data_IF_147052572935
#
_entry.id   IF_147052572935
#
_cell.length_a   1.000
_cell.length_b   1.000
_cell.length_c   1.000
_cell.angle_alpha   90.00
_cell.angle_beta   90.00
_cell.angle_gamma   90.00
#
_symmetry.space_group_name_H-M   'P 1'
#
loop_
_entity.id
_entity.type
_entity.pdbx_description
1 polymer ?
#
# COMPACT_ATOMS: atom_id res chain seq x y z
N UNK A 1 -7.63 -1.22 -12.86
CA UNK A 1 -8.49 0.28 -12.68
C UNK A 1 -9.00 1.33 -13.06
N UNK A 2 -10.09 2.02 -13.21
CA UNK A 2 -10.12 3.40 -14.08
C UNK A 2 -10.60 4.35 -13.80
N UNK A 3 -10.14 4.51 -12.26
CA UNK A 3 -9.73 5.80 -11.85
C UNK A 3 -9.34 5.57 -10.54
N UNK A 4 -8.04 6.78 -10.12
CA UNK A 4 -7.48 6.52 -8.93
C UNK A 4 -8.40 6.39 -7.24
N UNK A 5 -9.35 6.94 -7.46
CA UNK A 5 -9.86 7.45 -6.25
C UNK A 5 -11.49 6.37 -6.54
N UNK A 6 -10.96 5.20 -7.61
CA UNK A 6 -12.64 4.63 -7.71
C UNK A 6 -12.55 3.19 -6.80
N UNK A 7 -13.46 3.08 -6.78
CA UNK A 7 -14.19 1.80 -6.00
C UNK A 7 -14.92 1.09 -6.31
N UNK A 8 -15.20 -0.52 -6.74
CA UNK A 8 -16.12 -0.95 -7.75
C UNK A 8 -16.37 -0.20 -8.86
N UNK A 9 -17.52 0.59 -8.88
CA UNK A 9 -17.98 1.75 -10.47
C UNK A 9 -17.89 2.58 -10.32
N UNK A 10 -17.82 3.21 -8.45
CA UNK A 10 -17.73 4.61 -8.50
C UNK A 10 -16.82 5.18 -8.28
N UNK A 11 -16.88 6.49 -8.04
CA UNK A 11 -15.84 7.26 -8.22
C UNK A 11 -15.92 8.96 -6.82
N UNK A 12 -14.59 9.03 -6.35
CA UNK A 12 -14.68 9.87 -5.12
C UNK A 12 -13.65 11.78 -5.68
N UNK A 13 -14.59 12.18 -6.08
CA UNK A 13 -13.75 13.59 -6.15
C UNK A 13 -14.57 14.80 -5.67
N UNK A 14 -14.86 14.88 -3.88
CA UNK A 14 -15.15 16.07 -3.11
C UNK A 14 -17.06 15.30 -3.08
N UNK A 15 -16.87 13.88 -3.37
CA UNK A 15 -18.10 13.24 -3.00
C UNK A 15 -18.75 11.96 -4.26
N UNK A 16 -18.72 11.06 -3.72
CA UNK A 16 -19.27 9.68 -4.41
C UNK A 16 -20.22 9.90 -5.63
N UNK A 17 -19.81 9.81 -6.94
CA UNK A 17 -20.51 9.59 -7.77
C UNK A 17 -20.20 8.05 -8.94
N UNK A 18 -21.68 8.02 -9.30
CA UNK A 18 -21.43 6.52 -10.00
C UNK A 18 -20.91 6.68 -11.47
N UNK A 19 -19.98 5.94 -11.89
CA UNK A 19 -19.41 5.76 -13.15
C UNK A 19 -19.26 4.10 -13.52
N UNK A 20 -20.29 3.81 -13.52
CA UNK A 20 -20.71 2.34 -14.18
C UNK A 20 -20.42 2.33 -15.65
N UNK A 21 -20.29 3.12 -16.44
CA UNK A 21 -20.37 3.29 -18.22
C UNK A 21 -18.76 3.67 -18.19
N UNK A 22 -18.34 4.34 -17.42
CA UNK A 22 -17.00 4.75 -17.13
C UNK A 22 -16.19 3.49 -16.77
N UNK A 23 -16.61 2.61 -15.93
CA UNK A 23 -15.43 1.21 -15.84
C UNK A 23 -15.99 0.20 -16.47
N UNK A 24 -17.49 0.21 -17.78
CA UNK A 24 -17.09 -0.79 -18.34
C UNK A 24 -16.43 -0.16 -19.54
N UNK A 25 -16.64 0.84 -20.08
CA UNK A 25 -15.77 1.66 -21.40
C UNK A 25 -14.25 0.94 -20.87
N UNK A 26 -13.87 1.28 -19.64
CA UNK A 26 -12.08 1.17 -19.47
C UNK A 26 -11.82 -0.82 -19.16
N UNK A 27 -13.03 -1.29 -19.19
CA UNK A 27 -12.77 -2.32 -19.14
C UNK A 27 -12.36 -3.39 -20.88
N UNK A 28 -13.47 -2.45 -21.60
CA UNK A 28 -13.74 -2.80 -23.19
C UNK A 28 -12.13 -2.28 -23.50
N UNK A 29 -11.64 -1.26 -22.93
CA UNK A 29 -10.41 -0.58 -23.55
C UNK A 29 -9.12 -1.45 -23.21
N UNK A 30 -9.09 -1.20 -22.01
CA UNK A 30 -7.82 -2.83 -20.82
C UNK A 30 -8.50 -3.94 -22.21
N UNK A 31 -8.90 -5.03 -22.37
CA UNK A 31 -9.34 -5.72 -23.35
C UNK A 31 -8.78 -5.38 -24.56
N UNK A 32 -8.53 -4.57 -25.20
CA UNK A 32 -8.17 -4.37 -26.68
C UNK A 32 -6.87 -3.87 -26.47
N UNK A 33 -6.68 -3.29 -25.74
CA UNK A 33 -5.34 -3.02 -25.64
C UNK A 33 -4.21 -4.04 -24.75
N UNK A 34 -4.67 -5.20 -24.12
CA UNK A 34 -3.42 -5.63 -23.64
C UNK A 34 -3.72 -7.50 -24.23
N UNK A 35 -2.98 -8.09 -24.40
CA UNK A 35 -2.50 -9.48 -24.56
C UNK A 35 -3.40 -10.13 -23.48
N UNK A 36 -4.81 -10.36 -23.15
CA UNK A 36 -5.38 -11.00 -22.31
C UNK A 36 -6.66 -11.63 -22.78
N UNK A 37 -6.83 -13.28 -21.98
CA UNK A 37 -7.53 -14.07 -21.95
C UNK A 37 -8.58 -13.77 -20.73
N UNK A 38 -10.10 -13.15 -20.92
CA UNK A 38 -10.74 -12.58 -19.84
C UNK A 38 -12.06 -13.69 -19.55
N UNK A 39 -12.30 -14.40 -18.45
CA UNK A 39 -13.99 -14.54 -18.14
C UNK A 39 -14.53 -13.80 -17.77
N UNK A 40 -15.95 -13.77 -18.63
CA UNK A 40 -16.96 -12.69 -18.40
C UNK A 40 -18.18 -13.25 -18.26
N UNK A 41 -19.26 -13.21 -17.59
CA UNK A 41 -20.48 -13.75 -16.99
C UNK A 41 -21.08 -14.34 -18.14
N UNK A 42 -21.54 -15.63 -17.93
CA UNK A 42 -22.69 -15.91 -19.11
C UNK A 42 -21.68 -16.41 -20.82
N UNK A 43 -20.48 -15.89 -20.56
CA UNK A 43 -19.48 -16.49 -21.67
C UNK A 43 -18.45 -17.94 -21.53
N UNK A 44 -18.25 -18.65 -22.87
CA UNK A 44 -17.77 -19.27 -23.06
C UNK A 44 -15.95 -19.46 -23.18
N UNK A 45 -16.86 -18.13 -24.26
CA UNK A 45 -14.82 -17.16 -24.90
C UNK A 45 -14.30 -16.42 -23.68
N UNK A 46 -13.22 -16.64 -24.26
CA UNK A 46 -12.29 -15.49 -23.18
C UNK A 46 -11.39 -14.65 -24.40
N UNK A 47 -11.62 -14.65 -25.31
CA UNK A 47 -11.13 -13.57 -26.76
C UNK A 47 -11.56 -12.80 -26.72
N UNK A 48 -13.28 -12.65 -26.57
CA UNK A 48 -13.99 -11.82 -26.91
C UNK A 48 -13.91 -10.88 -25.81
N UNK A 49 -14.37 -9.97 -26.23
CA UNK A 49 -15.01 -8.56 -24.53
C UNK A 49 -16.10 -8.34 -25.38
N UNK A 50 -17.67 -8.72 -24.63
CA UNK A 50 -18.79 -8.43 -24.64
C UNK A 50 -19.24 -6.67 -23.50
N UNK A 51 -19.10 -5.64 -24.25
CA UNK A 51 -19.62 -4.69 -22.85
C UNK A 51 -20.94 -5.29 -22.65
N UNK A 52 -21.65 -5.12 -21.00
CA UNK A 52 -22.41 -5.03 -20.43
C UNK A 52 -23.42 -3.62 -21.19
N UNK A 53 -24.69 -3.75 -21.24
CA UNK A 53 -25.40 -2.25 -21.10
C UNK A 53 -25.82 -2.44 -19.70
N UNK A 54 -24.75 -0.89 -19.40
CA UNK A 54 -24.95 -0.42 -17.79
C UNK A 54 -25.73 1.43 -17.99
N UNK A 55 -25.70 1.76 -16.88
CA UNK A 55 -26.60 2.79 -16.27
C UNK A 55 -26.04 3.44 -15.18
N UNK A 56 -25.29 4.72 -15.07
CA UNK A 56 -24.85 5.57 -13.74
C UNK A 56 -25.69 5.30 -12.86
N UNK A 57 -25.39 4.91 -11.81
CA UNK A 57 -26.41 4.67 -10.27
C UNK A 57 -25.90 4.49 -9.04
N UNK A 58 -26.29 5.47 -8.17
CA UNK A 58 -25.66 5.30 -6.94
C UNK A 58 -25.57 3.55 -6.32
N UNK A 59 -24.47 2.90 -6.15
CA UNK A 59 -24.62 1.26 -5.23
C UNK A 59 -26.15 1.14 -4.32
N UNK A 60 -26.63 2.01 -3.68
CA UNK A 60 -27.62 1.76 -2.79
C UNK A 60 -27.56 0.22 -1.60
N UNK A 61 -27.93 -0.72 -1.54
CA UNK A 61 -27.92 -1.51 -0.97
C UNK A 61 -26.14 -2.14 -0.97
N UNK A 62 -25.49 -2.06 0.14
CA UNK A 62 -24.02 -2.99 -0.27
C UNK A 62 -24.59 -4.52 1.07
N UNK A 63 -23.25 -5.15 0.58
CA UNK A 63 -23.47 -6.57 1.49
C UNK A 63 -22.13 -6.23 2.49
N UNK A 64 -22.42 -7.86 3.55
CA UNK A 64 -21.04 -7.84 4.25
C UNK A 64 -20.07 -7.40 4.22
N UNK A 65 -19.55 -7.25 3.14
CA UNK A 65 -18.24 -6.63 2.78
C UNK A 65 -18.12 -5.43 2.07
N UNK A 66 -19.30 -4.95 1.52
CA UNK A 66 -19.10 -3.56 1.41
C UNK A 66 -19.40 -3.83 -0.55
N UNK A 67 -19.76 -4.62 -0.69
CA UNK A 67 -19.98 -4.86 -2.30
C UNK A 67 -21.56 -4.18 -2.68
N UNK A 68 -21.55 -3.26 -3.52
CA UNK A 68 -22.72 -2.91 -3.70
C UNK A 68 -23.70 -3.63 -4.95
N UNK A 69 -24.77 -3.79 -4.20
CA UNK A 69 -25.58 -5.06 -5.09
C UNK A 69 -26.44 -4.54 -6.13
N UNK A 70 -26.53 -3.38 -6.26
CA UNK A 70 -26.90 -2.73 -7.29
C UNK A 70 -26.33 -3.38 -9.03
N UNK A 71 -27.62 -3.52 -9.83
CA UNK A 71 -27.07 -4.37 -10.94
C UNK A 71 -26.41 -4.05 -11.71
N UNK A 72 -26.59 -2.33 -11.99
CA UNK A 72 -25.53 -1.88 -13.12
C UNK A 72 -24.06 -1.90 -12.46
N UNK A 73 -23.41 -1.92 -11.45
CA UNK A 73 -22.42 -2.14 -10.96
C UNK A 73 -21.95 -3.06 -10.66
N UNK A 74 -22.77 -4.71 -10.53
CA UNK A 74 -22.01 -5.40 -10.53
C UNK A 74 -22.03 -5.97 -11.94
N UNK A 75 -22.94 -5.75 -12.85
CA UNK A 75 -22.78 -5.91 -14.13
C UNK A 75 -21.48 -5.52 -14.65
N UNK A 76 -20.74 -4.27 -14.05
CA UNK A 76 -19.86 -3.57 -14.52
C UNK A 76 -18.77 -4.12 -14.65
N UNK A 77 -18.46 -4.58 -13.30
CA UNK A 77 -17.44 -5.00 -11.93
C UNK A 77 -17.16 -6.59 -12.63
N UNK A 78 -17.86 -6.98 -13.08
CA UNK A 78 -17.86 -8.29 -13.17
C UNK A 78 -17.12 -8.79 -14.57
N UNK A 79 -17.63 -7.98 -15.43
CA UNK A 79 -17.54 -7.68 -17.17
C UNK A 79 -15.91 -8.11 -17.48
N UNK A 80 -15.17 -7.71 -16.54
CA UNK A 80 -13.94 -8.41 -16.70
C UNK A 80 -12.91 -8.52 -15.11
N UNK A 81 -13.05 -10.11 -14.95
CA UNK A 81 -12.20 -10.82 -13.97
C UNK A 81 -10.97 -11.13 -14.22
N UNK A 82 -10.16 -10.52 -13.69
CA UNK A 82 -8.38 -10.57 -14.04
C UNK A 82 -8.39 -11.82 -12.80
N UNK A 83 -8.78 -12.06 -11.67
CA UNK A 83 -8.08 -12.79 -10.72
C UNK A 83 -8.03 -14.17 -11.03
N UNK A 84 -6.66 -14.73 -10.70
CA UNK A 84 -5.89 -15.93 -11.10
C UNK A 84 -4.97 -16.55 -10.87
N UNK A 85 -4.71 -17.57 -11.15
CA UNK A 85 -3.30 -18.36 -11.00
C UNK A 85 -2.69 -18.77 -12.13
N UNK A 86 -1.09 -18.44 -11.85
CA UNK A 86 -0.54 -18.91 -12.95
C UNK A 86 1.03 -19.88 -12.22
N UNK A 87 1.33 -20.95 -12.97
CA UNK A 87 2.07 -21.57 -12.21
C UNK A 87 3.48 -21.96 -13.21
N UNK A 88 4.74 -21.46 -12.49
CA UNK A 88 6.15 -21.96 -13.55
C UNK A 88 6.29 -23.19 -12.43
N UNK A 89 6.13 -24.35 -12.64
CA UNK A 89 6.60 -25.67 -12.16
C UNK A 89 6.14 -25.90 -10.83
N UNK A 90 7.74 -26.14 -10.16
CA UNK A 90 7.33 -26.38 -8.64
C UNK A 90 7.64 -25.30 -7.62
N UNK A 91 8.04 -24.34 -8.23
CA UNK A 91 8.86 -23.31 -7.84
C UNK A 91 7.97 -21.81 -7.23
N UNK A 92 6.98 -21.88 -8.33
CA UNK A 92 5.95 -20.56 -8.37
C UNK A 92 4.52 -20.68 -8.50
N UNK A 93 3.80 -20.09 -7.86
CA UNK A 93 2.35 -20.00 -8.31
C UNK A 93 2.17 -18.41 -8.18
N UNK A 94 2.18 -17.27 -8.94
CA UNK A 94 2.05 -16.34 -8.98
C UNK A 94 0.11 -15.98 -9.20
N UNK A 95 -0.25 -15.97 -7.87
CA UNK A 95 -1.39 -15.33 -7.85
C UNK A 95 -2.00 -13.62 -8.06
N UNK A 96 -3.02 -14.03 -8.71
CA UNK A 96 -3.24 -12.55 -9.23
C UNK A 96 -4.75 -12.18 -8.65
N UNK A 97 -4.62 -10.87 -8.09
CA UNK A 97 -6.37 -10.34 -7.12
C UNK A 97 -6.10 -8.91 -8.30
N UNK A 98 -7.36 -8.93 -7.98
CA UNK A 98 -8.19 -7.45 -8.23
C UNK A 98 -8.48 -6.46 -6.94
N UNK A 99 -7.95 -5.49 -6.89
CA UNK A 99 -7.71 -5.15 -5.73
C UNK A 99 -8.44 -3.24 -5.90
N UNK A 100 -9.51 -3.62 -6.83
CA UNK A 100 -10.51 -2.08 -6.84
C UNK A 100 -11.45 -3.07 -7.78
N UNK A 101 -12.15 -4.01 -8.30
CA UNK A 101 -13.19 -3.86 -8.89
C UNK A 101 -14.43 -4.52 -7.47
N UNK A 102 -14.04 -5.13 -6.18
CA UNK A 102 -14.83 -5.58 -5.12
C UNK A 102 -13.94 -4.88 -4.09
N UNK A 103 -13.71 -4.31 -3.82
CA UNK A 103 -13.18 -3.21 -3.03
C UNK A 103 -14.77 -2.14 -2.50
N UNK A 104 -14.69 -2.30 -0.74
CA UNK A 104 -15.53 -1.33 -0.07
C UNK A 104 -15.02 0.24 -0.26
N UNK A 105 -15.70 1.15 -0.05
CA UNK A 105 -15.16 2.65 -0.58
C UNK A 105 -13.96 2.62 0.87
N UNK A 106 -12.96 3.17 0.82
CA UNK A 106 -11.98 3.92 1.57
C UNK A 106 -12.03 4.41 2.46
N UNK A 107 -12.04 3.49 3.61
CA UNK A 107 -12.68 4.55 5.05
C UNK A 107 -12.13 5.68 5.54
N UNK A 108 -10.96 6.13 4.99
CA UNK A 108 -10.16 7.43 4.93
C UNK A 108 -11.12 8.06 4.20
N UNK A 109 -11.66 7.87 2.93
CA UNK A 109 -12.27 9.11 1.86
C UNK A 109 -14.01 8.98 2.51
N UNK A 110 -14.32 8.31 3.40
CA UNK A 110 -15.74 8.60 3.92
C UNK A 110 -15.84 9.75 4.70
N UNK A 111 -16.83 10.05 4.13
CA UNK A 111 -17.18 11.62 4.71
C UNK A 111 -17.54 11.54 6.47
N UNK A 112 -17.49 10.27 7.06
CA UNK A 112 -17.75 10.38 8.49
C UNK A 112 -15.74 10.09 8.85
N UNK A 113 -15.23 9.78 8.88
CA UNK A 113 -13.37 10.19 8.45
C UNK A 113 -13.11 11.10 8.58
N UNK A 114 -13.86 12.11 7.91
CA UNK A 114 -12.96 13.70 7.93
C UNK A 114 -12.70 14.46 9.39
N UNK A 115 -13.36 13.64 10.50
CA UNK A 115 -12.94 14.35 11.71
C UNK A 115 -12.06 13.62 12.66
N UNK A 116 -11.55 12.99 12.00
CA UNK A 116 -9.85 12.28 12.05
C UNK A 116 -8.77 12.41 11.38
N UNK A 117 -9.24 13.70 10.45
CA UNK A 117 -7.79 14.32 9.39
C UNK A 117 -7.79 15.39 10.40
N UNK A 118 -6.29 15.47 9.86
CA UNK A 118 -5.25 16.85 10.35
C UNK A 118 -5.18 17.72 9.17
N UNK A 119 -5.98 18.84 9.05
CA UNK A 119 -5.20 20.15 8.46
C UNK A 119 -3.86 20.53 8.51
N UNK A 120 -3.01 19.99 9.32
CA UNK A 120 -1.40 20.24 9.72
C UNK A 120 -0.70 19.10 9.11
N UNK A 121 -1.39 17.50 9.33
CA UNK A 121 -0.44 16.80 8.91
C UNK A 121 -1.48 16.39 7.57
N UNK A 122 -1.31 16.59 6.47
CA UNK A 122 -2.17 15.96 5.68
C UNK A 122 -1.52 15.03 5.07
N UNK A 123 -2.43 13.56 5.04
CA UNK A 123 -1.78 12.62 3.76
C UNK A 123 -2.10 11.30 5.26
N UNK A 124 -1.57 12.38 6.81
CA UNK A 124 -1.53 10.86 7.71
C UNK A 124 -2.78 10.94 8.44
N UNK A 125 -3.05 9.90 8.48
CA UNK A 125 -4.19 9.50 9.34
C UNK A 125 -3.83 8.81 10.96
N UNK A 126 -4.59 8.89 12.16
CA UNK A 126 -4.36 7.97 12.93
C UNK A 126 -4.18 6.83 13.44
N UNK A 127 -3.57 5.73 13.20
CA UNK A 127 -3.56 4.39 13.36
C UNK A 127 -4.48 3.92 14.24
N UNK A 128 -4.78 3.94 15.54
CA UNK A 128 -5.70 3.23 15.81
C UNK A 128 -7.22 4.21 15.62
N UNK A 129 -7.60 5.49 14.94
CA UNK A 129 -8.79 5.48 14.45
C UNK A 129 -8.87 4.70 12.94
N UNK A 130 -8.06 4.76 12.74
CA UNK A 130 -8.16 3.98 10.89
C UNK A 130 -8.51 2.39 11.47
N UNK A 131 -7.54 1.96 12.51
CA UNK A 131 -8.66 0.37 13.09
C UNK A 131 -9.78 -0.14 13.37
N UNK A 132 -9.82 1.25 14.00
CA UNK A 132 -11.38 1.39 14.82
C UNK A 132 -12.44 1.42 13.27
N UNK A 133 -11.95 2.56 12.42
CA UNK A 133 -13.26 2.98 11.34
C UNK A 133 -12.72 1.43 10.51
N UNK A 134 -12.00 0.87 10.32
CA UNK A 134 -11.57 0.15 9.35
C UNK A 134 -12.84 -1.24 9.93
N UNK A 135 -12.11 -1.93 11.32
CA UNK A 135 -13.18 -2.79 11.53
C UNK A 135 -14.41 -2.76 11.66
N UNK A 136 -14.90 -1.73 11.92
CA UNK A 136 -16.71 -1.57 12.37
C UNK A 136 -17.29 -1.86 13.24
N UNK A 137 -18.00 -2.65 12.65
CA UNK A 137 -18.82 -3.74 14.10
C UNK A 137 -17.84 -4.44 14.44
N UNK A 138 -16.79 -5.13 13.60
CA UNK A 138 -16.58 -6.21 14.50
C UNK A 138 -15.16 -5.81 15.31
N UNK A 139 -14.75 -4.42 15.48
CA UNK A 139 -13.62 -4.15 16.26
C UNK A 139 -14.13 -4.33 17.77
N UNK A 140 -12.82 -4.97 18.28
CA UNK A 140 -12.90 -5.44 19.99
C UNK A 140 -13.49 -6.71 19.86
N UNK A 141 -13.75 -7.34 18.85
CA UNK A 141 -14.12 -8.41 19.02
C UNK A 141 -16.04 -8.50 18.85
N UNK A 142 -16.27 -7.18 18.32
CA UNK A 142 -17.75 -7.47 18.05
C UNK A 142 -18.36 -6.11 19.33
N UNK A 143 -17.43 -5.59 19.78
CA UNK A 143 -17.53 -4.31 20.54
C UNK A 143 -16.89 -3.12 20.34
N UNK A 144 -17.34 -2.21 19.00
CA UNK A 144 -16.82 -1.25 18.92
C UNK A 144 -17.03 0.01 19.92
N UNK A 145 -15.94 0.55 19.86
CA UNK A 145 -16.13 2.12 20.74
C UNK A 145 -17.43 2.98 20.47
N UNK A 146 -18.00 3.45 21.11
CA UNK A 146 -19.29 4.46 20.58
C UNK A 146 -18.15 5.88 20.29
N UNK A 147 -17.04 6.11 20.68
CA UNK A 147 -16.06 6.83 20.19
C UNK A 147 -14.86 6.90 20.13
N UNK A 148 -13.98 7.55 19.62
CA UNK A 148 -12.70 7.30 18.91
C UNK A 148 -12.26 8.74 19.91
N UNK A 149 -10.84 8.55 20.47
CA UNK A 149 -10.28 9.74 20.87
C UNK A 149 -9.41 10.30 19.99
N UNK A 150 -9.79 11.91 19.62
CA UNK A 150 -8.92 12.64 18.66
C UNK A 150 -9.00 14.20 19.01
N UNK A 151 -8.24 14.55 19.15
CA UNK A 151 -7.57 16.24 19.44
C UNK A 151 -8.50 16.92 20.96
N UNK A 152 -7.84 15.51 21.94
CA UNK A 152 -8.06 16.01 22.98
C UNK A 152 -9.85 15.65 22.98
N UNK A 153 -10.46 15.51 22.50
CA UNK A 153 -11.73 15.12 22.55
C UNK A 153 -12.36 13.38 22.05
N UNK A 154 -13.21 13.20 22.47
CA UNK A 154 -14.31 11.78 22.27
C UNK A 154 -14.88 11.98 21.08
N UNK A 155 -14.87 11.51 20.04
CA UNK A 155 -15.41 11.86 18.46
C UNK A 155 -16.49 10.56 18.58
N UNK A 156 -17.81 10.85 18.04
CA UNK A 156 -18.45 9.34 17.79
C UNK A 156 -17.95 8.91 16.66
N UNK A 157 -18.03 7.72 16.60
CA UNK A 157 -17.59 6.37 15.79
C UNK A 157 -18.70 6.49 14.92
N UNK A 158 -18.46 6.85 13.42
CA UNK A 158 -19.47 6.59 12.45
C UNK A 158 -19.60 5.03 12.06
N UNK A 159 -19.05 4.52 12.10
CA UNK A 159 -18.80 3.22 11.16
C UNK A 159 -18.71 2.19 12.56
N UNK A 160 -19.50 2.40 13.97
CA UNK A 160 -19.98 1.40 14.98
C UNK A 160 -20.52 0.34 14.50
N UNK A 161 -21.39 0.65 13.60
CA UNK A 161 -22.93 -0.12 12.89
C UNK A 161 -22.61 -1.28 11.79
N UNK A 162 -21.39 -0.56 10.77
CA UNK A 162 -21.09 -0.82 9.81
C UNK A 162 -19.91 -2.15 9.52
N UNK A 163 -20.36 -2.89 8.17
CA UNK A 163 -19.27 -3.72 8.24
C UNK A 163 -18.01 -3.74 8.03
N UNK A 164 -16.74 -4.50 8.71
CA UNK A 164 -15.26 -4.18 7.81
C UNK A 164 -15.41 -3.92 6.83
N UNK A 165 -13.94 -2.65 6.75
CA UNK A 165 -13.73 -2.64 5.35
C UNK A 165 -13.43 -4.06 4.37
N UNK A 166 -13.34 -4.41 3.48
CA UNK A 166 -13.03 -5.06 2.36
C UNK A 166 -12.23 -5.06 1.25
N UNK A 167 -10.90 -5.66 0.62
CA UNK A 167 -10.07 -4.82 -0.60
C UNK A 167 -10.58 -5.90 -1.33
N UNK A 168 -10.56 -7.58 -1.04
CA UNK A 168 -10.85 -8.12 -2.35
C UNK A 168 -12.18 -8.10 -2.44
N UNK A 169 -13.45 -8.02 -2.00
CA UNK A 169 -14.88 -8.64 -1.21
C UNK A 169 -14.95 -10.49 -1.45
N UNK A 170 -16.18 -10.54 -0.95
CA UNK A 170 -16.58 -12.10 -0.41
C UNK A 170 -15.70 -13.04 -1.53
N UNK A 171 -16.57 -12.96 -2.69
CA UNK A 171 -15.93 -14.17 -3.72
C UNK A 171 -14.58 -13.92 -3.70
N UNK A 172 -13.56 -13.33 -4.15
CA UNK A 172 -12.16 -13.53 -4.44
C UNK A 172 -11.33 -13.54 -3.23
N UNK A 173 -11.65 -13.14 -1.78
CA UNK A 173 -11.25 -13.37 -1.09
C UNK A 173 -11.48 -15.17 -0.72
N UNK A 174 -12.55 -15.41 -0.39
CA UNK A 174 -12.34 -16.59 -0.29
C UNK A 174 -11.34 -17.92 -1.69
N UNK A 175 -11.64 -17.37 -2.11
CA UNK A 175 -11.02 -17.88 -3.30
C UNK A 175 -9.59 -17.66 -3.17
N UNK A 176 -8.93 -16.51 -2.49
CA UNK A 176 -7.42 -16.07 -2.41
C UNK A 176 -7.24 -16.90 -1.63
N UNK A 177 -8.09 -17.01 -0.31
CA UNK A 177 -7.47 -17.85 1.19
C UNK A 177 -7.20 -19.52 1.29
N UNK A 178 -8.44 -19.71 -0.14
CA UNK A 178 -8.20 -21.26 -0.65
C UNK A 178 -7.27 -21.69 -0.84
N UNK A 179 -6.74 -20.91 -1.71
CA UNK A 179 -5.18 -20.94 -2.56
C UNK A 179 -4.44 -21.02 -1.83
N UNK A 180 -3.96 -19.96 -1.05
CA UNK A 180 -2.92 -20.12 -0.13
C UNK A 180 -2.59 -21.63 0.51
N UNK A 181 -4.18 -21.91 1.29
CA UNK A 181 -4.34 -23.38 1.65
C UNK A 181 -3.91 -24.28 0.52
N UNK A 182 -3.99 -24.22 -0.63
CA UNK A 182 -3.71 -25.80 -1.41
C UNK A 182 -2.37 -25.55 -2.21
N UNK A 183 -1.32 -24.36 -1.90
CA UNK A 183 -0.68 -24.31 -2.93
C UNK A 183 0.85 -24.65 -2.53
N UNK A 184 1.03 -25.71 -3.16
CA UNK A 184 2.35 -26.53 -3.02
C UNK A 184 3.62 -26.13 -3.50
N UNK A 185 3.24 -24.91 -4.14
CA UNK A 185 4.85 -23.75 -4.27
C UNK A 185 5.59 -23.43 -3.75
N UNK A 186 6.92 -23.80 -3.79
CA UNK A 186 7.57 -23.04 -3.07
C UNK A 186 7.46 -22.00 -2.52
N UNK A 187 7.08 -21.01 -3.49
CA UNK A 187 6.74 -19.53 -3.63
C UNK A 187 5.51 -18.80 -3.77
N UNK A 188 4.62 -18.72 -2.81
CA UNK A 188 3.25 -17.84 -3.16
C UNK A 188 3.66 -16.79 -3.39
N UNK A 189 3.67 -16.51 -5.06
CA UNK A 189 3.84 -15.08 -4.77
C UNK A 189 2.38 -14.30 -5.41
N UNK A 190 1.99 -13.20 -4.25
CA UNK A 190 0.42 -12.55 -4.76
C UNK A 190 1.03 -11.17 -5.65
N UNK A 191 1.00 -11.11 -7.11
CA UNK A 191 0.78 -10.06 -7.65
C UNK A 191 -0.48 -9.15 -7.34
N UNK A 192 0.21 -8.17 -6.45
CA UNK A 192 -0.64 -7.24 -5.47
C UNK A 192 -1.04 -5.82 -5.96
N UNK A 193 -2.31 -5.21 -6.56
CA UNK A 193 -1.89 -3.54 -6.90
C UNK A 193 -1.63 -2.83 -6.04
N UNK A 194 -1.87 -3.10 -4.46
CA UNK A 194 -1.51 -2.16 -3.74
C UNK A 194 -0.70 -2.87 -2.69
N UNK A 195 0.35 -2.17 -1.68
CA UNK A 195 1.25 -2.67 -0.85
C UNK A 195 0.41 -2.62 0.71
N UNK A 196 0.83 -3.68 1.53
CA UNK A 196 0.18 -3.91 2.57
C UNK A 196 1.79 -4.11 3.14
N UNK A 197 3.01 -3.19 3.78
CA UNK A 197 3.78 -3.31 4.40
C UNK A 197 2.78 -1.27 5.01
N UNK A 198 3.13 -1.24 6.20
CA UNK A 198 2.58 0.17 6.45
C UNK A 198 3.65 1.41 6.45
N UNK A 199 3.23 2.31 6.30
CA UNK A 199 4.18 3.45 5.69
C UNK A 199 3.74 3.96 7.34
N UNK A 200 4.32 4.11 8.47
CA UNK A 200 3.97 5.11 9.55
C UNK A 200 5.07 5.53 10.05
N UNK A 201 4.53 6.64 10.77
CA UNK A 201 5.71 7.25 11.42
C UNK A 201 5.23 7.62 12.69
N UNK A 202 6.15 8.49 13.77
CA UNK A 202 5.81 8.81 15.11
C UNK A 202 5.71 10.05 15.19
N UNK A 203 4.61 10.79 14.72
CA UNK A 203 3.97 12.08 14.60
C UNK A 203 4.04 13.17 15.88
N UNK A 204 3.56 11.69 17.37
CA UNK A 204 3.79 11.98 18.49
C UNK A 204 4.55 12.82 19.34
N UNK A 205 5.58 12.55 18.72
CA UNK A 205 7.05 12.60 19.29
C UNK A 205 7.98 14.25 18.59
N UNK A 206 6.94 14.81 18.16
CA UNK A 206 7.27 15.99 17.23
C UNK A 206 7.29 17.02 18.52
N UNK A 207 8.35 17.52 18.24
CA UNK A 207 8.17 19.16 19.49
C UNK A 207 7.27 19.66 19.71
N UNK A 208 7.15 19.90 21.00
CA UNK A 208 5.87 20.65 21.56
C UNK A 208 5.70 22.07 21.61
N UNK A 209 7.39 22.60 20.84
CA UNK A 209 7.32 24.20 20.47
C UNK A 209 7.62 24.60 19.06
N UNK A 210 6.58 25.46 18.80
CA UNK A 210 7.55 26.13 16.97
C UNK A 210 6.51 25.40 16.30
N UNK A 211 5.39 24.48 16.28
CA UNK A 211 4.57 23.75 15.51
C UNK A 211 3.56 23.25 15.93
N UNK A 212 2.63 22.81 14.68
CA UNK A 212 1.40 21.89 14.61
C UNK A 212 1.81 20.29 15.66
N UNK A 213 0.86 20.44 16.60
CA UNK A 213 0.86 18.76 17.44
C UNK A 213 0.06 17.52 16.08
N UNK A 214 0.50 16.95 17.05
CA UNK A 214 -0.02 15.77 16.49
C UNK A 214 -1.29 15.65 17.40
N UNK A 215 -2.67 15.58 16.77
CA UNK A 215 -3.87 15.17 17.35
C UNK A 215 -3.79 14.10 18.10
N UNK A 216 -3.39 12.79 17.99
CA UNK A 216 -3.57 11.93 18.29
C UNK A 216 -1.96 11.25 19.40
N UNK A 217 -2.34 10.12 19.76
CA UNK A 217 -1.56 9.83 21.06
C UNK A 217 -0.42 8.31 20.48
N UNK A 218 -1.25 7.67 19.27
CA UNK A 218 -0.47 6.64 18.64
C UNK A 218 0.77 7.36 17.19
N UNK A 219 0.96 6.23 16.41
CA UNK A 219 1.73 6.33 15.23
C UNK A 219 0.75 7.00 14.13
N UNK A 220 1.12 7.64 13.05
CA UNK A 220 0.73 8.13 12.22
C UNK A 220 0.96 7.00 11.05
N UNK A 221 -0.52 6.89 10.11
CA UNK A 221 -0.18 5.84 8.91
C UNK A 221 -0.38 7.60 8.10
N UNK A 222 0.77 6.99 7.23
CA UNK A 222 0.95 7.63 5.42
C UNK A 222 -0.18 6.99 4.42
N UNK A 223 -1.29 7.26 4.21
CA UNK A 223 -1.98 6.13 3.62
C UNK A 223 -3.28 6.31 3.79
N UNK A 224 -3.82 5.13 3.26
CA UNK A 224 -5.03 4.61 3.45
C UNK A 224 -6.39 4.42 2.30
N UNK A 225 -5.45 4.21 1.15
CA UNK A 225 -6.55 3.70 -0.07
C UNK A 225 -5.82 2.67 -0.45
N UNK A 226 -5.09 2.04 0.16
CA UNK A 226 -4.38 0.83 0.18
C UNK A 226 -4.57 -0.56 1.24
N UNK A 227 -3.68 -1.05 1.22
CA UNK A 227 -4.20 -2.20 2.67
C UNK A 227 -3.73 -1.59 3.94
N UNK A 228 -3.34 -0.40 3.81
CA UNK A 228 -3.02 0.33 5.30
C UNK A 228 -4.37 0.73 5.75
N UNK A 229 -5.40 0.83 5.32
CA UNK A 229 -6.87 1.55 5.28
C UNK A 229 -7.72 0.54 5.34
N UNK A 230 -7.48 -1.35 4.99
CA UNK A 230 -8.15 -2.20 4.98
C UNK A 230 -7.96 -3.24 6.14
N UNK A 231 -7.26 -3.03 7.29
CA UNK A 231 -6.54 -3.60 8.14
C UNK A 231 -7.25 -4.87 8.66
N UNK A 232 -8.18 -4.88 8.85
CA UNK A 232 -8.94 -6.19 9.27
C UNK A 232 -9.18 -7.25 8.21
N UNK A 233 -8.76 -7.13 6.75
CA UNK A 233 -9.09 -8.10 5.89
C UNK A 233 -7.43 -8.26 5.88
N UNK A 234 -6.72 -7.39 5.51
CA UNK A 234 -4.92 -7.85 5.49
C UNK A 234 -4.48 -8.43 6.86
N UNK A 235 -5.16 -8.35 7.75
CA UNK A 235 -5.04 -8.73 9.13
C UNK A 235 -5.67 -10.62 9.19
N UNK A 236 -6.75 -11.00 8.54
CA UNK A 236 -7.40 -12.04 8.78
C UNK A 236 -6.64 -13.04 6.99
N UNK A 237 -5.76 -12.20 6.23
CA UNK A 237 -4.93 -12.58 5.16
C UNK A 237 -3.52 -13.40 6.19
N UNK A 238 -2.91 -12.51 6.76
CA UNK A 238 -1.84 -12.42 7.63
C UNK A 238 -1.93 -13.73 8.94
N UNK A 239 -3.24 -13.50 9.43
CA UNK A 239 -3.17 -14.40 10.48
C UNK A 239 -3.14 -15.91 10.14
N UNK A 240 -4.15 -16.27 8.69
CA UNK A 240 -4.14 -17.13 7.79
C UNK A 240 -2.47 -17.85 7.29
N UNK A 241 -1.90 -17.12 7.03
CA UNK A 241 -0.73 -17.26 6.86
C UNK A 241 0.42 -17.77 7.57
N UNK A 242 0.33 -17.43 9.29
CA UNK A 242 0.63 -17.80 10.43
C UNK A 242 -0.32 -18.67 10.72
N UNK A 243 -1.38 -19.16 11.08
CA UNK A 243 -2.38 -20.17 11.80
C UNK A 243 -1.69 -21.48 10.73
N UNK A 244 -1.91 -21.80 9.35
CA UNK A 244 -1.74 -22.42 8.62
C UNK A 244 -0.12 -22.60 8.19
N UNK A 245 0.72 -21.83 8.85
CA UNK A 245 2.34 -22.39 8.88
C UNK A 245 2.62 -21.95 7.20
N UNK A 246 1.76 -21.00 6.21
CA UNK A 246 2.54 -21.09 5.12
C UNK A 246 4.02 -19.98 4.79
N UNK A 247 4.96 -21.05 4.36
CA UNK A 247 6.18 -20.50 4.25
C UNK A 247 6.13 -20.35 2.71
N UNK A 248 6.92 -19.20 2.32
CA UNK A 248 7.34 -18.60 1.12
C UNK A 248 6.06 -17.35 0.51
N UNK A 249 5.67 -17.22 1.27
CA UNK A 249 4.67 -15.83 1.35
C UNK A 249 5.10 -15.11 1.03
N UNK A 250 5.00 -14.35 -0.78
CA UNK A 250 5.79 -13.15 -0.83
C UNK A 250 4.36 -12.29 -2.03
N UNK A 251 4.65 -10.62 -1.34
CA UNK A 251 3.94 -10.31 -2.12
C UNK A 251 4.66 -9.17 -3.27
N UNK A 252 3.99 -8.91 -4.24
CA UNK A 252 4.73 -8.23 -5.55
C UNK A 252 3.69 -7.05 -5.56
N UNK A 253 4.57 -5.72 -5.15
CA UNK A 253 3.50 -4.29 -5.45
C UNK A 253 3.56 -3.21 -6.18
N UNK A 254 2.92 -2.75 -7.12
CA UNK A 254 3.38 -0.94 -7.24
C UNK A 254 2.00 0.02 -6.15
N UNK A 255 1.90 1.22 -7.46
CA UNK A 255 0.30 2.10 -6.63
C UNK A 255 1.07 2.90 -5.74
N UNK A 256 2.00 2.78 -4.86
CA UNK A 256 2.71 3.74 -4.07
C UNK A 256 3.98 4.77 -4.64
N UNK A 257 4.26 4.66 -5.80
CA UNK A 257 5.08 5.16 -6.83
C UNK A 257 6.81 5.19 -5.96
N UNK A 258 7.16 4.25 -5.14
CA UNK A 258 8.46 3.87 -4.33
C UNK A 258 9.16 2.46 -4.36
N UNK A 259 9.94 2.31 -4.06
CA UNK A 259 10.66 1.33 -4.21
C UNK A 259 10.45 0.74 -2.44
N UNK A 260 9.82 -0.12 -2.32
CA UNK A 260 9.93 -0.31 -0.57
C UNK A 260 10.32 -2.09 -0.71
N UNK A 261 10.85 -2.48 0.29
CA UNK A 261 11.60 -3.75 1.00
C UNK A 261 11.67 -4.21 2.25
N UNK A 262 10.39 -5.41 2.98
CA UNK A 262 10.10 -5.55 4.15
C UNK A 262 9.34 -7.09 4.35
N UNK A 263 9.33 -7.22 5.63
CA UNK A 263 8.57 -8.44 6.10
C UNK A 263 6.94 -7.89 6.57
N UNK A 264 6.45 -9.37 6.46
CA UNK A 264 4.87 -8.83 6.66
C UNK A 264 4.57 -9.28 8.11
N UNK A 265 4.16 -8.50 9.11
CA UNK A 265 3.21 -9.30 10.26
C UNK A 265 2.23 -7.91 10.04
N UNK A 266 0.91 -8.62 11.22
CA UNK A 266 -0.24 -8.48 11.16
C UNK A 266 -0.49 -7.27 11.93
N UNK A 267 0.89 -6.99 13.22
CA UNK A 267 1.11 -5.26 13.85
C UNK A 267 2.04 -5.20 14.19
N UNK A 268 2.69 -4.64 14.61
CA UNK A 268 4.03 -3.67 14.81
C UNK A 268 4.41 -3.13 16.34
N UNK A 269 5.21 -2.89 16.62
CA UNK A 269 5.31 -2.52 17.95
C UNK A 269 4.46 -1.36 18.23
N UNK A 270 4.30 -1.45 19.68
CA UNK A 270 4.84 -2.22 20.68
C UNK A 270 3.65 -3.10 20.92
N UNK A 271 2.66 -3.54 20.09
CA UNK A 271 2.34 -4.70 19.44
C UNK A 271 3.10 -5.89 19.18
N UNK A 272 2.30 -7.37 19.23
CA UNK A 272 3.10 -8.48 18.85
C UNK A 272 3.58 -8.51 17.36
N UNK A 273 4.87 -8.61 17.37
CA UNK A 273 5.97 -8.25 15.81
C UNK A 273 5.99 -9.97 15.42
N UNK A 274 5.36 -10.21 14.84
CA UNK A 274 5.28 -11.64 13.85
C UNK A 274 5.07 -11.80 12.34
N UNK A 275 6.42 -11.31 11.80
CA UNK A 275 6.96 -11.70 10.28
C UNK A 275 6.19 -13.13 10.08
N UNK A 276 5.42 -13.07 8.62
CA UNK A 276 4.62 -14.54 7.84
C UNK A 276 5.19 -14.33 6.94
N UNK A 277 5.82 -12.83 6.14
CA UNK A 277 5.56 -13.33 4.60
C UNK A 277 6.86 -11.92 4.37
N UNK A 278 7.13 -12.02 2.79
CA UNK A 278 8.04 -10.36 2.54
C UNK A 278 6.74 -9.84 1.35
N UNK A 279 7.03 -8.95 1.12
CA UNK A 279 6.79 -7.48 0.34
C UNK A 279 7.85 -6.69 -0.30
N UNK A 280 7.45 -6.77 -1.49
CA UNK A 280 8.63 -5.56 -2.71
C UNK A 280 7.21 -5.24 -3.21
N UNK A 281 7.67 -3.65 -3.05
CA UNK A 281 7.19 -2.32 -4.02
C UNK A 281 7.83 -1.91 -4.88
N UNK A 282 7.36 -1.83 -5.69
CA UNK A 282 8.38 -1.25 -7.46
C UNK A 282 8.04 0.30 -7.35
N UNK A 283 8.86 0.87 -7.29
CA UNK A 283 9.01 2.21 -7.92
C UNK A 283 8.09 2.26 -9.06
N UNK A 284 7.63 3.69 -9.48
CA UNK A 284 6.99 4.29 -10.89
C UNK A 284 7.78 3.93 -12.11
N UNK A 285 7.37 4.25 -12.96
CA UNK A 285 8.53 3.79 -14.52
C UNK A 285 8.11 5.78 -14.49
N UNK A 286 6.61 6.34 -14.60
CA UNK A 286 7.05 7.83 -14.88
C UNK A 286 5.82 8.57 -13.54
N UNK A 287 5.12 8.37 -12.92
CA UNK A 287 4.75 8.63 -12.10
C UNK A 287 4.92 9.41 -11.00
N UNK A 288 4.82 10.21 -10.32
CA UNK A 288 5.38 11.42 -9.71
C UNK A 288 5.61 10.72 -8.70
N UNK A 289 6.38 11.00 -7.40
CA UNK A 289 7.13 10.68 -6.42
C UNK A 289 5.98 10.91 -5.05
N UNK A 290 5.99 10.44 -3.70
CA UNK A 290 5.75 11.36 -3.04
C UNK A 290 6.96 12.35 -2.47
N UNK A 291 8.15 12.28 -3.01
CA UNK A 291 9.13 13.18 -2.42
C UNK A 291 9.17 14.22 -3.41
N UNK A 292 8.88 14.35 -4.92
CA UNK A 292 8.55 14.82 -6.26
C UNK A 292 7.41 15.94 -5.84
N UNK A 293 6.45 15.62 -5.26
CA UNK A 293 5.53 15.99 -5.12
C UNK A 293 5.42 16.99 -3.58
N UNK A 294 6.26 16.29 -2.55
CA UNK A 294 6.44 17.68 -1.01
C UNK A 294 7.48 18.64 -1.89
N UNK A 295 8.32 18.40 -2.76
CA UNK A 295 9.29 19.31 -3.60
C UNK A 295 8.55 20.98 -3.90
N UNK A 296 7.58 19.94 -4.34
CA UNK A 296 6.55 21.00 -5.17
C UNK A 296 5.73 21.79 -4.13
N UNK A 297 5.00 21.12 -3.27
CA UNK A 297 4.00 21.26 -2.66
C UNK A 297 4.66 22.14 -1.32
N UNK A 298 5.22 21.69 -0.78
CA UNK A 298 5.70 21.77 0.81
C UNK A 298 6.51 23.19 0.66
N UNK A 299 6.28 24.44 1.25
CA UNK A 299 7.08 25.86 1.45
C UNK A 299 7.98 25.30 2.33
N UNK A 300 8.95 26.63 2.09
CA UNK A 300 10.16 26.40 2.74
C UNK A 300 10.37 27.15 4.24
N UNK A 301 9.06 27.93 4.58
CA UNK A 301 8.34 28.00 5.74
C UNK A 301 7.61 27.35 6.53
N UNK A 302 7.45 26.04 6.19
CA UNK A 302 6.61 25.52 6.97
C UNK A 302 7.31 24.33 7.90
N UNK A 303 6.52 24.07 9.09
CA UNK A 303 7.29 23.48 9.95
C UNK A 303 7.43 22.37 9.96
N UNK A 304 6.98 21.56 8.82
CA UNK A 304 7.04 19.90 9.08
C UNK A 304 7.91 19.50 7.59
N UNK A 305 8.67 20.33 6.76
CA UNK A 305 9.03 20.52 5.18
C UNK A 305 9.92 19.61 6.05
N UNK A 306 10.49 19.67 7.43
CA UNK A 306 11.94 18.95 7.51
C UNK A 306 11.17 17.14 7.21
N UNK A 307 10.22 16.68 7.62
CA UNK A 307 9.47 15.74 7.76
C UNK A 307 9.41 15.02 6.22
N UNK A 308 9.11 15.59 5.15
CA UNK A 308 9.36 15.38 4.02
C UNK A 308 10.78 15.50 3.03
N UNK A 309 11.64 16.57 3.43
CA UNK A 309 12.68 17.19 2.72
C UNK A 309 13.68 18.28 3.77
N UNK A 310 14.95 16.87 2.99
CA UNK A 310 15.66 17.93 4.18
C UNK A 310 16.69 18.83 2.59
N UNK A 311 16.54 20.34 3.25
CA UNK A 311 17.51 21.09 2.43
C UNK A 311 19.15 21.70 2.82
N UNK A 312 20.26 20.86 2.47
CA UNK A 312 21.09 20.86 2.90
C UNK A 312 22.07 22.28 2.70
N UNK A 313 22.41 22.37 3.92
CA UNK A 313 23.06 24.33 4.42
C UNK A 313 24.40 24.16 3.11
N UNK A 314 24.62 23.46 2.31
CA UNK A 314 25.74 23.47 1.23
C UNK A 314 25.15 24.07 -0.02
N UNK A 315 23.47 24.32 -0.06
CA UNK A 315 22.52 25.20 -0.77
C UNK A 315 22.36 23.93 -2.02
N UNK A 316 22.54 22.46 -2.04
CA UNK A 316 22.66 21.89 -2.81
C UNK A 316 21.12 21.07 -3.01
N UNK A 317 20.51 20.43 -3.96
CA UNK A 317 19.60 19.99 -4.44
C UNK A 317 18.90 19.60 -3.03
N UNK A 318 17.75 19.51 -2.75
CA UNK A 318 16.87 18.94 -1.39
C UNK A 318 16.81 17.49 -1.74
N UNK A 319 17.15 16.63 -0.43
CA UNK A 319 17.43 15.37 -0.42
C UNK A 319 15.79 14.64 0.30
N UNK A 320 15.42 13.42 0.16
CA UNK A 320 14.07 13.03 0.35
C UNK A 320 14.00 12.72 2.52
N UNK A 321 14.00 13.24 2.77
CA UNK A 321 13.88 13.34 4.32
C UNK A 321 12.90 12.56 4.52
N UNK A 322 11.97 12.13 3.99
CA UNK A 322 10.85 11.23 4.08
C UNK A 322 11.11 10.19 4.73
N UNK A 323 11.88 9.61 3.63
CA UNK A 323 12.83 7.89 3.99
C UNK A 323 13.18 7.59 5.30
N UNK A 324 13.76 8.80 6.14
CA UNK A 324 14.21 9.00 7.57
C UNK A 324 12.88 8.97 8.23
N UNK A 325 12.27 9.72 8.33
CA UNK A 325 10.56 9.50 8.70
C UNK A 325 9.77 8.78 8.62
N UNK A 326 9.40 7.66 7.86
CA UNK A 326 9.32 6.73 7.56
C UNK A 326 9.83 5.52 8.30
N UNK A 327 10.84 5.52 8.11
CA UNK A 327 11.79 4.19 8.79
C UNK A 327 12.39 4.45 10.41
N UNK A 328 12.63 5.82 10.43
CA UNK A 328 13.77 5.92 11.77
C UNK A 328 13.07 6.92 12.34
N UNK A 329 11.44 7.57 12.26
CA UNK A 329 10.87 8.59 12.80
C UNK A 329 11.40 9.75 12.57
N UNK A 330 10.58 10.81 13.28
CA UNK A 330 10.51 12.31 12.94
C UNK A 330 11.74 12.83 13.72
N UNK A 331 12.40 12.34 14.75
CA UNK A 331 13.04 13.02 15.08
C UNK A 331 14.45 13.03 14.45
N UNK A 332 14.74 11.85 13.73
CA UNK A 332 15.69 11.33 12.87
C UNK A 332 15.97 12.43 11.84
N UNK A 333 14.78 12.62 11.63
CA UNK A 333 14.52 13.79 10.46
C UNK A 333 14.96 15.21 10.59
N UNK A 334 14.45 16.01 11.56
CA UNK A 334 14.63 16.84 12.62
C UNK A 334 16.52 16.79 12.72
N UNK A 335 16.60 15.98 13.51
CA UNK A 335 18.33 16.04 13.62
C UNK A 335 19.23 16.58 12.10
N UNK A 336 18.91 15.67 11.16
CA UNK A 336 19.22 15.57 10.14
C UNK A 336 19.33 17.33 9.57
N UNK A 337 18.16 18.01 9.31
CA UNK A 337 17.98 18.94 9.23
C UNK A 337 18.55 20.37 10.01
N UNK A 338 18.91 19.99 11.35
CA UNK A 338 19.87 20.65 12.50
C UNK A 338 20.93 20.54 11.81
N UNK A 339 21.54 19.63 12.07
CA UNK A 339 23.01 19.15 11.95
C UNK A 339 23.61 19.00 10.31
N UNK A 340 22.73 18.16 9.47
CA UNK A 340 23.49 17.95 8.20
C UNK A 340 24.00 16.73 8.56
N UNK A 341 23.68 16.16 9.69
CA UNK A 341 24.91 14.58 9.89
C UNK A 341 23.95 13.49 10.05
N UNK A 342 24.20 12.31 9.07
CA UNK A 342 23.61 11.36 9.19
C UNK A 342 23.50 10.43 10.08
N UNK A 343 24.56 10.37 10.91
CA UNK A 343 24.98 9.42 12.04
C UNK A 343 23.92 9.87 13.12
N UNK A 344 24.04 11.24 13.55
CA UNK A 344 23.11 11.91 14.30
C UNK A 344 22.03 11.78 14.20
N UNK A 345 21.17 12.02 13.10
CA UNK A 345 19.98 11.47 12.59
C UNK A 345 19.58 9.89 12.83
N UNK A 346 20.07 8.94 12.54
CA UNK A 346 20.49 7.41 12.47
C UNK A 346 20.13 7.53 14.69
N UNK A 347 21.03 8.54 15.45
CA UNK A 347 21.01 7.88 16.58
C UNK A 347 19.92 8.66 16.94
N UNK A 348 18.75 9.08 16.37
CA UNK A 348 17.84 9.85 17.22
C UNK A 348 16.66 8.82 16.82
N UNK A 349 17.09 7.67 16.09
CA UNK A 349 16.07 6.64 15.49
C UNK A 349 15.08 6.08 16.69
N UNK A 350 13.54 5.83 16.50
CA UNK A 350 12.62 5.14 16.90
C UNK A 350 12.50 3.69 16.60
N UNK A 351 13.17 2.89 16.96
CA UNK A 351 13.20 1.25 16.80
C UNK A 351 11.73 0.55 16.58
N UNK A 352 11.05 1.34 17.03
CA UNK A 352 9.61 1.03 17.18
C UNK A 352 8.96 1.42 15.57
N UNK A 353 9.05 1.98 15.09
CA UNK A 353 8.39 2.89 14.04
C UNK A 353 8.08 2.33 12.95
N UNK A 354 9.47 1.39 12.65
CA UNK A 354 9.36 0.33 11.35
C UNK A 354 10.42 -0.68 11.46
N UNK A 355 10.37 -1.61 12.06
CA UNK A 355 11.04 -2.94 12.09
C UNK A 355 10.93 -3.13 11.33
N UNK A 356 9.60 -3.62 10.29
CA UNK A 356 9.39 -4.47 9.38
C UNK A 356 9.82 -4.24 8.16
N UNK A 357 10.86 -2.76 7.65
CA UNK A 357 11.11 -2.03 6.41
C UNK A 357 12.34 -2.15 6.32
N UNK A 358 12.76 -3.22 5.36
CA UNK A 358 14.20 -3.43 4.89
C UNK A 358 14.86 -2.11 4.32
N UNK A 359 14.32 -1.55 3.49
CA UNK A 359 14.14 -0.70 2.35
C UNK A 359 13.14 0.24 2.19
N UNK A 360 13.78 1.51 1.81
CA UNK A 360 12.20 2.63 1.24
C UNK A 360 13.02 3.51 0.22
N UNK A 361 12.70 4.03 -0.47
CA UNK A 361 12.76 5.07 -1.26
C UNK A 361 11.22 5.65 -2.16
N UNK A 362 10.79 7.13 -1.16
CA UNK A 362 10.19 8.28 -2.09
C UNK A 362 10.24 8.45 -3.01
N UNK A 363 11.40 8.02 -3.82
CA UNK A 363 12.01 9.31 -4.57
C UNK A 363 12.71 8.90 -5.39
N UNK A 364 12.01 7.56 -5.46
CA UNK A 364 12.86 6.62 -6.71
C UNK A 364 11.75 5.87 -7.70
N UNK A 365 11.94 5.62 -9.12
CA UNK A 365 11.61 5.71 -10.71
C UNK A 365 12.24 4.19 -11.11
N UNK A 366 11.99 3.56 -11.28
CA UNK A 366 11.88 2.52 -12.15
C UNK A 366 11.37 1.05 -11.63
N UNK A 367 12.06 0.02 -11.66
CA UNK A 367 11.51 -1.43 -12.21
C UNK A 367 11.80 -2.70 -11.53
N UNK A 368 11.16 -3.72 -10.81
CA UNK A 368 11.50 -4.79 -10.21
C UNK A 368 12.73 -5.94 -11.50
N UNK A 369 12.69 -6.92 -10.67
CA UNK A 369 13.56 -8.08 -11.51
C UNK A 369 13.34 -8.63 -10.07
N UNK A 370 12.45 -9.91 -10.98
CA UNK A 370 11.97 -11.36 -9.37
C UNK A 370 12.75 -12.42 -10.16
N UNK A 371 13.82 -12.81 -9.29
CA UNK A 371 13.98 -14.37 -9.43
C UNK A 371 13.72 -15.21 -8.37
N UNK A 372 12.62 -16.63 -8.66
CA UNK A 372 12.99 -17.31 -7.96
C UNK A 372 13.27 -18.52 -8.24
N UNK A 373 13.81 -18.92 -6.94
CA UNK A 373 14.53 -20.72 -6.99
C UNK A 373 13.95 -21.21 -5.86
N UNK A 374 14.16 -22.44 -5.56
CA UNK A 374 13.93 -23.27 -4.57
C UNK A 374 14.40 -22.95 -3.14
N UNK A 375 15.50 -22.22 -3.27
CA UNK A 375 15.99 -22.15 -2.45
C UNK A 375 16.01 -20.52 -1.70
N UNK A 376 16.05 -19.73 -2.76
CA UNK A 376 15.76 -18.00 -2.45
C UNK A 376 14.54 -17.43 -3.31
N UNK A 377 13.97 -16.22 -3.35
CA UNK A 377 13.41 -15.39 -3.69
C UNK A 377 14.36 -14.13 -4.14
N UNK A 378 14.62 -13.26 -4.80
CA UNK A 378 15.58 -12.50 -4.78
C UNK A 378 14.86 -11.18 -5.95
N UNK A 379 15.20 -10.31 -5.14
CA UNK A 379 13.92 -8.87 -6.02
C UNK A 379 15.11 -8.05 -6.06
N UNK A 380 15.64 -7.60 -7.06
CA UNK A 380 16.61 -6.62 -7.54
C UNK A 380 15.31 -4.95 -8.08
N UNK A 381 15.52 -4.19 -7.19
CA UNK A 381 15.15 -2.68 -7.49
C UNK A 381 15.89 -1.82 -8.64
N UNK A 382 15.69 -1.56 -9.57
CA UNK A 382 16.70 -1.03 -10.94
C UNK A 382 16.22 -0.08 -10.72
N UNK A 383 16.86 1.63 -10.38
CA UNK A 383 16.34 2.57 -9.89
C UNK A 383 17.31 3.31 -11.28
N UNK A 384 15.99 4.28 -11.87
CA UNK A 384 16.11 5.05 -12.97
C UNK A 384 16.52 6.64 -12.57
N UNK A 385 17.16 7.41 -13.47
CA UNK A 385 16.97 8.81 -12.91
C UNK A 385 15.79 9.61 -13.27
N UNK A 386 15.40 10.22 -12.23
CA UNK A 386 13.88 10.96 -12.81
C UNK A 386 13.99 11.10 -14.29
N UNK A 387 12.64 10.56 -14.93
CA UNK A 387 12.16 10.57 -15.91
C UNK A 387 11.64 11.66 -16.59
N UNK A 388 12.34 12.92 -16.47
CA UNK A 388 12.43 14.21 -17.48
C UNK A 388 12.51 14.62 -18.65
N UNK A 389 13.35 13.52 -19.52
CA UNK A 389 14.10 13.21 -20.52
C UNK A 389 14.40 12.14 -21.23
N UNK A 390 13.55 12.00 -22.36
CA UNK A 390 13.92 10.69 -23.18
C UNK A 390 15.37 9.91 -23.19
N UNK A 391 15.52 9.68 -22.76
CA UNK A 391 17.04 8.49 -23.47
C UNK A 391 17.16 8.07 -25.03
N UNK A 392 17.71 8.45 -25.69
CA UNK A 392 18.02 7.61 -27.19
C UNK A 392 18.74 6.11 -27.25
N UNK A 393 19.68 6.10 -25.94
CA UNK A 393 20.31 5.15 -25.85
C UNK A 393 19.35 3.55 -25.44
N UNK A 394 20.21 2.50 -26.38
CA UNK A 394 19.25 1.52 -26.54
C UNK A 394 19.07 0.67 -25.08
N UNK A 395 19.90 0.95 -24.09
CA UNK A 395 19.71 0.38 -22.74
C UNK A 395 18.92 1.24 -21.84
N UNK A 396 18.08 2.15 -22.58
CA UNK A 396 17.46 2.93 -21.79
C UNK A 396 18.46 4.39 -20.82
N UNK A 397 19.66 4.36 -20.89
CA UNK A 397 20.28 5.80 -20.13
C UNK A 397 21.47 5.01 -18.87
N UNK A 398 21.37 5.93 -17.86
CA UNK A 398 22.09 5.25 -16.99
C UNK A 398 21.17 4.99 -16.19
N UNK A 399 21.78 4.18 -14.90
CA UNK A 399 20.70 3.80 -13.74
C UNK A 399 21.54 4.64 -12.39
N UNK A 400 20.47 4.94 -11.63
CA UNK A 400 20.87 6.17 -10.46
C UNK A 400 21.45 5.10 -9.48
N UNK A 401 20.72 3.95 -8.95
CA UNK A 401 21.48 2.67 -8.22
C UNK A 401 20.84 1.60 -8.63
N UNK A 402 21.09 0.28 -7.97
CA UNK A 402 20.76 -0.90 -8.16
C UNK A 402 20.58 -1.99 -6.48
N UNK A 403 19.43 -2.28 -6.15
CA UNK A 403 19.86 -2.94 -4.71
C UNK A 403 19.03 -4.14 -5.26
N UNK A 404 19.82 -4.94 -4.89
CA UNK A 404 19.55 -6.37 -4.57
C UNK A 404 18.77 -7.42 -3.34
N UNK A 405 17.65 -7.64 -3.20
CA UNK A 405 17.16 -8.41 -1.67
C UNK A 405 16.59 -9.61 -1.61
N UNK A 406 17.33 -10.14 -0.81
CA UNK A 406 16.99 -11.94 -0.77
C UNK A 406 16.18 -12.30 0.62
N UNK A 407 14.91 -13.16 0.05
CA UNK A 407 14.61 -13.89 1.22
C UNK A 407 15.15 -15.44 0.91
N UNK A 408 15.86 -15.88 2.09
CA UNK A 408 15.94 -17.25 2.03
C UNK A 408 14.52 -18.16 2.10
N UNK A 409 14.54 -19.58 1.95
CA UNK A 409 13.22 -19.84 1.94
C UNK A 409 13.34 -20.42 3.60
N UNK A 410 12.36 -20.06 4.01
CA UNK A 410 12.24 -20.52 5.13
C UNK A 410 11.03 -21.47 5.95
N UNK A 411 10.94 -22.63 6.31
CA UNK A 411 10.37 -23.55 7.16
C UNK A 411 8.88 -22.73 7.45
N UNK A 412 8.09 -23.67 7.72
CA UNK A 412 6.87 -23.23 7.99
C UNK A 412 6.70 -23.17 9.85
N UNK A 413 6.10 -21.83 9.61
CA UNK A 413 6.08 -21.27 11.22
C UNK A 413 7.28 -20.67 11.48
N UNK A 414 8.32 -20.27 10.94
CA UNK A 414 9.47 -19.66 10.62
C UNK A 414 9.24 -18.59 10.19
N UNK A 415 9.97 -17.19 10.66
CA UNK A 415 10.02 -15.66 10.48
C UNK A 415 10.58 -15.78 9.50
N UNK A 416 10.19 -14.44 8.18
CA UNK A 416 10.99 -14.45 6.76
C UNK A 416 11.84 -13.74 7.56
N UNK A 417 12.88 -13.67 6.97
CA UNK A 417 14.29 -12.52 6.99
C UNK A 417 14.99 -12.25 5.65
N UNK A 418 14.85 -11.14 5.37
CA UNK A 418 15.47 -10.08 4.24
C UNK A 418 16.76 -9.75 4.47
N UNK A 419 17.46 -10.37 3.53
CA UNK A 419 19.05 -9.86 3.22
C UNK A 419 19.09 -8.78 2.51
N UNK A 420 20.05 -7.94 2.34
CA UNK A 420 21.05 -6.86 1.29
C UNK A 420 22.14 -7.93 0.30
N UNK A 421 21.31 -8.20 -0.98
CA UNK A 421 22.75 -9.15 -1.24
C UNK A 421 23.71 -8.19 -2.12
N UNK A 422 23.01 -7.28 -2.43
CA UNK A 422 24.35 -6.21 -3.66
C UNK A 422 23.76 -4.82 -3.69
N UNK A 423 24.80 -4.07 -4.10
CA UNK A 423 24.45 -2.33 -3.74
C UNK A 423 24.95 -1.43 -4.91
N UNK A 424 24.78 -1.40 -6.11
CA UNK A 424 25.04 -0.35 -7.20
C UNK A 424 25.02 1.06 -7.02
N UNK A 425 25.69 2.10 -6.76
CA UNK A 425 25.34 3.41 -7.24
C UNK A 425 24.90 4.07 -5.72
N UNK A 426 24.40 5.43 -5.82
CA UNK A 426 24.44 5.79 -4.11
C UNK A 426 23.34 5.56 -3.49
N UNK A 427 22.79 5.14 -2.96
CA UNK A 427 21.17 5.32 -2.47
C UNK A 427 20.85 6.16 -1.57
N UNK A 428 19.45 6.24 -1.61
CA UNK A 428 18.89 7.57 -1.29
C UNK A 428 18.81 7.69 0.11
N UNK A 429 18.91 9.06 0.96
CA UNK A 429 18.86 9.29 2.01
C UNK A 429 18.02 8.45 2.95
N UNK A 430 18.11 7.91 3.77
CA UNK A 430 17.77 6.80 5.09
C UNK A 430 17.37 5.42 4.29
N UNK A 431 18.26 4.82 3.03
CA UNK A 431 17.79 3.50 2.54
C UNK A 431 18.56 2.55 3.35
#
# INVERSE_FOLDING_TARGET
>A
EFSWKGWQSQQNFGGVRPAQTRKTAANQAWFEYQPARVAQPGSTRRDLFVAPAVADAPLGELDEHGLGLEKGNLAAIESLKIFRTLRWGRNVELILTDNRSFRSEPVVDQPGAAAFQSKAFPYFFPLEAVEVLDAGRAYGGGKPPAAIRFNGADVPNPRRGAPPASMLGGEQKKWFLERLRASAATWKLWGNSVGMLDWRTDLQNLPAEGGPRWPADGFALAGGDDWSGYRSERAEILDLVERERIAGFATIAGDRHAFAAGVLSRSLPPQSYKPVGVEFITGSISAPTLFEAAQHNVKKDQPWRALYLHDPASGGPAEPAINLSLRHGVRASLALQKTGDRQQALAAANPEVAPHLAFTDLGGHGYAVVRASAEDLQVEFVCIPRPLERSDRPDGGPLAYRITHRAKRWAPGTAPRLERLSTEGELPLGA
#
